data_IF_408315536556
#
_entry.id   IF_408315536556
#
_cell.length_a   1.000
_cell.length_b   1.000
_cell.length_c   1.000
_cell.angle_alpha   90.00
_cell.angle_beta   90.00
_cell.angle_gamma   90.00
#
_symmetry.space_group_name_H-M   'P 1'
#
loop_
_entity.id
_entity.type
_entity.pdbx_description
1 polymer ?
#
# COMPACT_ATOMS: atom_id res chain seq x y z
N UNK A 1 9.79 38.43 35.22
CA UNK A 1 9.44 38.01 33.89
C UNK A 1 9.51 36.77 33.39
N UNK A 2 8.29 36.14 33.03
CA UNK A 2 8.24 34.61 33.38
C UNK A 2 9.35 33.71 31.58
N UNK A 3 9.66 33.35 32.01
CA UNK A 3 10.22 32.27 31.14
C UNK A 3 9.17 31.80 30.68
N UNK A 4 9.12 31.48 29.18
CA UNK A 4 7.95 30.63 27.99
C UNK A 4 9.45 29.86 27.00
N UNK A 5 9.72 29.11 26.93
CA UNK A 5 9.95 28.49 25.68
C UNK A 5 8.90 27.88 24.84
N UNK A 6 8.23 28.31 24.29
CA UNK A 6 7.47 27.92 22.92
C UNK A 6 8.42 26.96 21.90
N UNK A 7 8.61 25.62 22.08
CA UNK A 7 9.36 25.18 21.37
C UNK A 7 8.13 24.32 21.01
N UNK A 8 7.41 24.84 20.07
CA UNK A 8 6.43 23.92 19.31
C UNK A 8 6.91 23.03 18.07
N UNK A 9 7.85 21.66 18.81
CA UNK A 9 8.33 21.00 18.10
C UNK A 9 7.75 19.89 18.03
N UNK A 10 6.72 20.06 16.38
CA UNK A 10 5.70 19.21 16.01
C UNK A 10 6.46 18.04 15.22
N UNK A 11 7.40 17.27 15.94
CA UNK A 11 8.08 16.06 15.71
C UNK A 11 6.22 15.44 15.79
N UNK A 12 5.53 14.92 15.01
CA UNK A 12 4.88 13.89 14.55
C UNK A 12 5.22 13.05 14.94
N UNK A 13 4.75 12.57 16.35
CA UNK A 13 4.39 11.06 17.07
C UNK A 13 3.72 10.24 16.26
N UNK A 14 3.88 10.26 15.27
CA UNK A 14 3.27 8.57 14.85
C UNK A 14 2.61 7.85 15.49
N UNK A 15 1.32 7.57 15.32
CA UNK A 15 0.58 6.61 16.68
C UNK A 15 0.82 5.30 16.15
N UNK A 16 1.02 4.41 17.23
CA UNK A 16 1.25 2.93 17.33
C UNK A 16 0.85 2.08 16.09
N UNK A 17 -0.67 2.37 15.72
CA UNK A 17 -0.97 2.33 14.47
C UNK A 17 -0.39 2.24 12.94
N UNK A 18 -0.20 3.76 13.16
CA UNK A 18 0.73 3.99 11.89
C UNK A 18 2.08 3.45 11.54
N UNK A 19 2.74 3.65 13.06
CA UNK A 19 4.17 2.43 12.58
C UNK A 19 4.10 1.11 12.46
N UNK A 20 2.70 0.69 12.70
CA UNK A 20 2.51 -1.06 12.83
C UNK A 20 1.97 -0.87 10.64
N UNK A 21 1.41 0.22 10.53
CA UNK A 21 1.15 -0.08 9.18
C UNK A 21 2.20 0.15 8.26
N UNK A 22 3.35 1.47 8.51
CA UNK A 22 4.44 1.55 8.06
C UNK A 22 5.24 -0.21 7.55
N UNK A 23 5.64 -0.12 9.11
CA UNK A 23 6.37 -1.68 8.93
C UNK A 23 5.40 -2.22 7.79
N UNK A 24 4.64 -2.76 8.32
CA UNK A 24 3.56 -3.92 7.41
C UNK A 24 4.06 -3.12 6.12
N UNK A 25 3.84 -2.19 5.20
CA UNK A 25 4.09 -1.42 3.99
C UNK A 25 5.80 -2.20 3.40
N UNK A 26 6.73 -1.58 4.03
CA UNK A 26 8.00 -2.23 3.57
C UNK A 26 8.40 -3.37 3.59
N UNK A 27 7.32 -4.26 4.41
CA UNK A 27 7.48 -5.62 4.55
C UNK A 27 6.57 -6.44 3.10
N UNK A 28 5.23 -6.09 2.55
CA UNK A 28 4.95 -6.05 1.82
C UNK A 28 5.32 -5.16 0.01
N UNK A 29 5.68 -4.75 0.24
CA UNK A 29 6.36 -3.82 -1.22
C UNK A 29 7.17 -4.91 -2.10
N UNK A 30 8.61 -5.58 -1.59
CA UNK A 30 9.16 -6.16 -2.39
C UNK A 30 8.12 -7.60 -2.91
N UNK A 31 6.95 -8.36 -2.34
CA UNK A 31 6.10 -8.78 -2.96
C UNK A 31 5.63 -8.29 -3.69
N UNK A 32 4.66 -7.26 -3.60
CA UNK A 32 4.48 -6.58 -4.76
C UNK A 32 4.65 -6.43 -5.56
N UNK A 33 5.87 -5.93 -5.85
CA UNK A 33 6.71 -5.66 -6.62
C UNK A 33 6.89 -7.18 -7.82
N UNK A 34 7.48 -7.78 -6.97
CA UNK A 34 7.84 -9.10 -7.47
C UNK A 34 6.50 -9.55 -8.51
N UNK A 35 5.19 -9.64 -7.97
CA UNK A 35 4.08 -10.32 -8.59
C UNK A 35 3.41 -9.18 -9.44
N UNK A 36 3.57 -7.70 -9.13
CA UNK A 36 2.52 -6.51 -9.86
C UNK A 36 3.43 -5.78 -10.87
N UNK A 37 4.84 -5.63 -10.95
CA UNK A 37 5.43 -5.65 -11.66
C UNK A 37 5.45 -5.42 -13.14
N UNK A 38 5.00 -4.84 -14.10
CA UNK A 38 4.96 -4.90 -15.21
C UNK A 38 3.75 -6.86 -15.63
N UNK A 39 3.52 -6.93 -14.66
CA UNK A 39 2.36 -8.05 -14.38
C UNK A 39 0.92 -7.17 -15.38
N UNK A 40 0.47 -7.69 -16.11
CA UNK A 40 -1.21 -7.77 -16.44
C UNK A 40 -2.36 -8.37 -15.77
N UNK A 41 -1.49 -9.37 -15.29
CA UNK A 41 -2.46 -10.57 -14.31
C UNK A 41 -2.31 -11.13 -13.50
N UNK A 42 -2.82 -10.82 -12.61
CA UNK A 42 -3.05 -11.45 -11.43
C UNK A 42 -3.68 -12.86 -11.08
N UNK A 43 -3.18 -14.02 -10.78
CA UNK A 43 -3.86 -15.15 -10.05
C UNK A 43 -4.63 -14.94 -9.23
N UNK A 44 -6.02 -15.44 -9.14
CA UNK A 44 -6.86 -15.26 -8.16
C UNK A 44 -6.23 -15.65 -6.48
N UNK A 45 -5.63 -16.19 -6.83
CA UNK A 45 -5.27 -16.67 -5.18
C UNK A 45 -4.13 -15.91 -4.48
N UNK A 46 -3.28 -15.05 -5.49
CA UNK A 46 -2.76 -13.75 -5.30
C UNK A 46 -3.43 -12.41 -4.71
N UNK A 47 -4.28 -12.57 -5.73
CA UNK A 47 -4.93 -11.35 -5.46
C UNK A 47 -5.89 -11.42 -4.00
N UNK A 48 -6.99 -12.84 -3.58
CA UNK A 48 -7.02 -13.11 -2.54
C UNK A 48 -6.13 -12.76 -1.56
N UNK A 49 -4.41 -13.06 -1.62
CA UNK A 49 -3.37 -12.77 -0.49
C UNK A 49 -3.13 -11.45 -0.19
N UNK A 50 -3.30 -10.37 -1.07
CA UNK A 50 -3.17 -8.89 -1.17
C UNK A 50 -4.06 -8.20 -0.89
N UNK A 51 -5.57 -9.09 -0.85
CA UNK A 51 -6.80 -8.34 -0.48
C UNK A 51 -6.21 -8.38 1.20
N UNK A 52 -6.31 -9.65 1.92
CA UNK A 52 -6.19 -9.23 3.26
C UNK A 52 -4.73 -8.81 3.84
N UNK A 53 -3.90 -8.83 2.91
CA UNK A 53 -2.91 -7.23 3.29
C UNK A 53 -3.09 -5.89 3.38
N UNK A 54 -3.46 -5.68 2.28
CA UNK A 54 -3.94 -4.46 1.76
C UNK A 54 -5.59 -3.80 2.09
N UNK A 55 -6.04 -4.43 3.18
CA UNK A 55 -7.13 -4.50 4.15
C UNK A 55 -6.77 -4.10 5.41
N UNK A 56 -5.19 -4.39 5.59
CA UNK A 56 -4.90 -3.72 6.72
C UNK A 56 -4.09 -2.80 6.66
N UNK A 57 -3.75 -1.87 5.43
CA UNK A 57 -3.49 -0.44 5.08
C UNK A 57 -4.89 0.32 4.53
N UNK A 58 -4.32 1.98 5.23
CA UNK A 58 -5.39 3.30 4.46
C UNK A 58 -5.63 2.87 3.19
N UNK A 59 -6.81 3.28 2.54
CA UNK A 59 -7.06 3.17 1.32
C UNK A 59 -6.19 4.44 0.42
N UNK A 60 -5.97 5.07 1.22
CA UNK A 60 -4.62 6.10 0.59
C UNK A 60 -3.36 5.49 0.42
N UNK A 61 -2.95 4.91 1.09
CA UNK A 61 -1.65 3.91 1.10
C UNK A 61 -1.61 3.35 0.11
N UNK A 62 -2.51 2.51 0.26
CA UNK A 62 -3.14 0.98 -1.11
C UNK A 62 -2.79 1.57 -2.45
N UNK A 63 -3.58 2.66 -2.44
CA UNK A 63 -3.82 3.48 -3.65
C UNK A 63 -2.55 4.19 -4.05
N UNK A 64 -1.48 4.57 -3.44
CA UNK A 64 -0.07 4.65 -3.49
C UNK A 64 0.67 3.58 -3.70
N UNK A 65 0.69 2.90 -2.73
CA UNK A 65 1.75 1.36 -3.80
C UNK A 65 0.91 0.56 -5.31
N UNK A 66 -0.13 0.66 -5.25
CA UNK A 66 -0.84 0.36 -6.74
C UNK A 66 -0.73 1.21 -7.70
N UNK A 67 -0.33 2.20 -7.75
CA UNK A 67 0.00 3.56 -8.65
C UNK A 67 1.45 2.94 -8.73
N UNK A 68 2.41 2.98 -7.91
CA UNK A 68 3.90 2.88 -7.46
C UNK A 68 4.24 1.75 -8.72
N UNK A 69 3.56 0.07 -8.73
CA UNK A 69 3.21 -0.75 -9.48
C UNK A 69 2.97 -0.48 -10.55
N UNK A 70 2.25 0.43 -11.33
CA UNK A 70 1.42 0.79 -12.74
C UNK A 70 0.16 0.24 -12.41
N UNK A 71 -0.40 0.13 -11.52
CA UNK A 71 -1.96 -0.62 -11.47
C UNK A 71 -2.47 0.33 -10.85
N UNK A 72 -3.75 0.81 -11.72
CA UNK A 72 -5.08 1.30 -11.06
C UNK A 72 -6.10 0.76 -10.32
N UNK A 73 -6.55 1.24 -9.35
CA UNK A 73 -7.58 0.35 -8.70
C UNK A 73 -8.61 -0.11 -8.99
N UNK A 74 -9.14 0.11 -10.03
CA UNK A 74 -10.13 -0.36 -11.49
C UNK A 74 -9.24 -1.53 -11.93
N UNK A 75 -8.31 -1.56 -11.99
CA UNK A 75 -7.33 -2.80 -12.88
C UNK A 75 -7.36 -3.77 -11.96
N UNK A 76 -7.03 -3.32 -10.57
CA UNK A 76 -6.55 -4.30 -9.14
C UNK A 76 -8.25 -4.58 -8.98
N UNK A 77 -9.14 -4.20 -8.94
CA UNK A 77 -10.41 -4.99 -8.64
C UNK A 77 -10.89 -5.59 -9.75
N UNK A 78 -10.77 -5.48 -11.15
CA UNK A 78 -11.22 -6.11 -12.34
C UNK A 78 -10.67 -8.03 -11.68
N UNK A 79 -9.25 -7.46 -11.33
CA UNK A 79 -8.49 -9.06 -11.36
C UNK A 79 -8.67 -9.66 -12.65
N UNK A 80 -7.55 -11.25 -12.30
CA UNK A 80 -7.36 -11.46 -13.62
C UNK A 80 -7.84 -11.44 -15.07
N UNK A 81 -7.86 -10.29 -16.12
CA UNK A 81 -8.16 -10.78 -16.90
C UNK A 81 -7.37 -11.18 -18.14
N UNK A 82 -8.04 -12.40 -18.23
CA UNK A 82 -7.64 -13.27 -19.73
C UNK A 82 -7.53 -12.44 -20.50
N UNK A 83 -6.43 -12.28 -21.02
CA UNK A 83 -5.99 -11.87 -22.23
C UNK A 83 -6.26 -13.12 -23.15
N UNK A 84 -7.64 -12.38 -24.09
CA UNK A 84 -8.12 -13.25 -24.96
C UNK A 84 -7.07 -12.61 -25.87
N UNK A 85 -5.66 -13.65 -25.88
CA UNK A 85 -5.03 -13.84 -27.28
C UNK A 85 -5.65 -13.80 -28.81
N UNK A 86 -5.59 -12.36 -29.21
CA UNK A 86 -6.13 -12.52 -30.52
C UNK A 86 -4.99 -12.89 -31.78
#
# INVERSE_FOLDING_TARGET
MVDVPTTSDDSKYLTADEKLEAQLSDQIEPYLFASLFQSHVLPVRLKILYDTVLDKLSFKKKLALLKTFGWTLEDYERGYIKEVAS
#
